data_IF_792375806899
#
_entry.id   IF_792375806899
#
_cell.length_a   1.000
_cell.length_b   1.000
_cell.length_c   1.000
_cell.angle_alpha   90.00
_cell.angle_beta   90.00
_cell.angle_gamma   90.00
#
_symmetry.space_group_name_H-M   'P 1'
#
loop_
_entity.id
_entity.type
_entity.pdbx_description
1 polymer ?
#
# COMPACT_ATOMS: atom_id res chain seq x y z
N UNK A 1 1.58 22.10 6.16
CA UNK A 1 1.58 21.28 6.71
C UNK A 1 0.75 20.07 6.72
N UNK A 2 1.03 18.73 6.24
CA UNK A 2 0.26 17.75 6.51
C UNK A 2 -0.78 17.11 7.56
N UNK A 3 -1.84 17.21 7.64
CA UNK A 3 -2.03 17.06 8.34
C UNK A 3 -2.52 15.35 8.62
N UNK A 4 -1.99 15.04 10.16
CA UNK A 4 -1.73 14.02 10.31
C UNK A 4 -3.20 13.13 11.00
N UNK A 5 -4.03 12.22 10.28
CA UNK A 5 -4.86 11.76 10.60
C UNK A 5 -4.71 10.74 11.59
N UNK A 6 -5.30 10.77 12.82
CA UNK A 6 -5.51 9.47 13.99
C UNK A 6 -5.11 8.06 13.62
N UNK A 7 -4.38 6.85 13.88
CA UNK A 7 -4.67 5.65 13.70
C UNK A 7 -6.30 4.77 13.31
N UNK A 8 -6.60 5.70 14.53
CA UNK A 8 -8.59 5.10 14.32
C UNK A 8 -9.10 5.73 13.30
N UNK A 9 -8.91 6.99 12.75
CA UNK A 9 -9.30 7.58 11.62
C UNK A 9 -8.61 7.13 9.96
N UNK A 10 -7.60 6.68 10.29
CA UNK A 10 -6.51 5.74 9.09
C UNK A 10 -7.36 4.14 8.95
N UNK A 11 -8.21 3.56 9.94
CA UNK A 11 -8.26 2.45 9.97
C UNK A 11 -9.76 2.20 9.75
N UNK A 12 -10.82 3.57 10.38
CA UNK A 12 -11.92 4.05 9.80
C UNK A 12 -11.96 3.93 8.33
N UNK A 13 -11.30 4.90 8.18
CA UNK A 13 -10.92 5.09 6.00
C UNK A 13 -10.64 4.11 5.20
N UNK A 14 -10.04 3.08 5.74
CA UNK A 14 -10.31 1.88 5.23
C UNK A 14 -10.99 1.41 5.28
N UNK A 15 -11.23 0.77 6.03
CA UNK A 15 -12.95 -0.07 5.99
C UNK A 15 -13.90 0.47 5.48
N UNK A 16 -14.24 1.81 5.88
CA UNK A 16 -15.09 2.22 4.95
C UNK A 16 -15.13 2.42 3.19
N UNK A 17 -13.72 2.55 2.84
CA UNK A 17 -13.44 2.85 1.58
C UNK A 17 -13.66 0.96 1.19
N UNK A 18 -12.93 -0.27 1.77
CA UNK A 18 -13.50 -1.67 1.28
C UNK A 18 -15.03 -1.94 1.19
N UNK A 19 -15.66 -1.39 1.99
CA UNK A 19 -17.29 -0.85 2.32
C UNK A 19 -17.73 -0.45 0.87
N UNK A 20 -17.14 0.53 0.50
CA UNK A 20 -18.47 1.41 -0.95
C UNK A 20 -17.28 1.43 -1.74
N UNK A 21 -15.92 1.12 -1.60
CA UNK A 21 -15.40 1.60 -2.84
C UNK A 21 -15.19 3.07 -3.59
N UNK A 22 -15.73 3.95 -2.59
CA UNK A 22 -15.66 5.01 -2.79
C UNK A 22 -15.55 6.29 -2.35
N UNK A 23 -14.04 6.76 -2.71
CA UNK A 23 -13.70 8.26 -1.84
C UNK A 23 -14.83 9.14 -1.21
N UNK A 24 -15.78 9.67 -2.32
CA UNK A 24 -17.09 10.56 -1.84
C UNK A 24 -17.57 9.87 -0.60
N UNK A 25 -17.95 8.42 -1.02
CA UNK A 25 -18.81 8.25 0.38
C UNK A 25 -18.18 8.08 1.66
N UNK A 26 -16.76 7.93 1.87
CA UNK A 26 -15.86 7.73 3.11
C UNK A 26 -15.89 8.54 3.59
N UNK A 27 -15.73 9.98 2.75
CA UNK A 27 -15.34 11.68 3.37
C UNK A 27 -16.75 11.83 3.83
N UNK A 28 -17.92 11.10 3.34
CA UNK A 28 -19.40 11.84 3.98
C UNK A 28 -19.55 10.99 5.39
N UNK A 29 -19.27 9.88 5.14
CA UNK A 29 -19.21 8.66 6.79
C UNK A 29 -18.16 9.28 7.49
N UNK A 30 -17.04 9.66 7.14
CA UNK A 30 -15.87 10.25 8.48
C UNK A 30 -16.69 11.71 8.77
N UNK A 31 -17.36 12.22 7.88
CA UNK A 31 -17.83 13.53 8.37
C UNK A 31 -19.40 13.43 9.61
N UNK A 32 -19.70 12.52 9.14
CA UNK A 32 -20.48 11.58 10.34
C UNK A 32 -20.07 10.96 11.66
N UNK A 33 -19.09 10.10 11.51
CA UNK A 33 -18.42 9.68 12.18
C UNK A 33 -17.24 10.49 13.47
N UNK A 34 -16.89 11.68 13.22
CA UNK A 34 -16.05 12.70 13.38
C UNK A 34 -16.31 13.62 12.73
N UNK A 35 -17.09 14.52 14.02
CA UNK A 35 -18.05 15.42 13.18
C UNK A 35 -16.84 16.77 14.10
N UNK A 36 -17.05 17.87 13.20
CA UNK A 36 -15.75 19.09 13.46
C UNK A 36 -14.46 18.86 12.86
N UNK A 37 -14.22 17.65 12.05
CA UNK A 37 -13.20 17.39 11.57
C UNK A 37 -13.00 17.41 10.20
N UNK A 38 -12.45 18.04 9.65
CA UNK A 38 -11.98 17.94 8.18
C UNK A 38 -11.56 16.57 7.43
N UNK A 39 -12.76 16.19 6.71
CA UNK A 39 -12.70 14.77 6.00
C UNK A 39 -11.08 14.41 4.99
N UNK A 40 -10.31 13.65 5.21
CA UNK A 40 -9.42 13.25 4.56
C UNK A 40 -9.74 13.60 3.20
N UNK A 41 -8.30 13.93 2.22
CA UNK A 41 -8.45 14.46 0.49
C UNK A 41 -8.69 13.33 0.02
N UNK A 42 -9.26 12.78 -1.66
CA UNK A 42 -9.15 11.75 -2.44
C UNK A 42 -7.67 10.99 -2.07
N UNK A 43 -6.92 11.83 -2.56
CA UNK A 43 -5.75 11.38 -2.60
C UNK A 43 -5.06 10.54 -1.42
N UNK A 44 -5.17 11.60 -0.44
CA UNK A 44 -5.13 10.80 1.14
C UNK A 44 -5.95 9.51 1.62
N UNK A 45 -7.29 9.16 0.96
CA UNK A 45 -7.80 7.88 1.25
C UNK A 45 -7.44 7.00 0.13
N UNK A 46 -6.87 7.43 -1.01
CA UNK A 46 -6.42 6.31 -1.63
C UNK A 46 -5.03 5.93 -1.33
N UNK A 47 -4.36 6.72 -0.91
CA UNK A 47 -2.45 6.46 -0.71
C UNK A 47 -2.69 5.40 0.87
N UNK A 48 -3.45 6.07 1.81
CA UNK A 48 -4.20 4.93 2.79
C UNK A 48 -4.44 3.27 2.72
N UNK A 49 -5.54 3.50 1.54
CA UNK A 49 -6.03 1.93 1.26
C UNK A 49 -4.78 1.35 0.19
N UNK A 50 -3.71 2.02 -0.54
CA UNK A 50 -2.66 1.38 -1.32
C UNK A 50 -1.43 0.70 -0.39
N UNK A 51 -1.49 1.93 0.64
CA UNK A 51 -0.12 1.67 1.61
C UNK A 51 -0.96 0.29 2.87
N UNK A 52 -1.87 -0.04 2.94
CA UNK A 52 -2.56 -1.00 3.97
C UNK A 52 -2.49 -1.97 2.80
N UNK A 53 -2.70 -2.32 1.73
CA UNK A 53 -2.80 -3.23 0.76
C UNK A 53 -1.32 -3.82 0.22
N UNK A 54 -0.13 -2.94 0.35
CA UNK A 54 1.21 -3.48 0.15
C UNK A 54 1.72 -4.14 1.61
N UNK A 55 1.08 -3.23 2.79
CA UNK A 55 1.90 -3.54 4.17
C UNK A 55 0.86 -5.57 4.14
N UNK A 56 0.10 -5.30 3.65
CA UNK A 56 -0.40 -6.88 4.02
C UNK A 56 0.29 -7.96 3.40
N UNK A 57 0.71 -7.19 2.09
CA UNK A 57 1.28 -8.33 0.96
C UNK A 57 2.84 -8.47 1.13
N UNK A 58 3.11 -7.40 1.76
CA UNK A 58 4.90 -7.22 1.74
C UNK A 58 5.97 -8.40 2.20
N UNK A 59 5.30 -9.46 2.53
CA UNK A 59 6.32 -10.56 2.87
C UNK A 59 6.23 -11.29 1.95
N UNK A 60 5.38 -11.61 1.21
CA UNK A 60 4.43 -12.72 -0.34
C UNK A 60 5.65 -11.63 -1.17
N UNK A 61 5.52 -10.07 -1.55
CA UNK A 61 6.55 -9.49 -2.31
C UNK A 61 7.76 -10.07 -2.09
N UNK A 62 8.66 -9.87 -0.77
CA UNK A 62 9.84 -10.38 0.12
C UNK A 62 9.83 -11.58 -0.66
N UNK A 63 9.72 -12.49 -0.16
CA UNK A 63 9.73 -13.96 -0.68
C UNK A 63 9.81 -14.07 -1.84
N UNK A 64 9.06 -13.86 -2.97
CA UNK A 64 9.36 -13.73 -4.37
C UNK A 64 10.49 -13.25 -4.78
N UNK A 65 10.86 -11.93 -4.60
CA UNK A 65 12.02 -11.63 -4.65
C UNK A 65 13.17 -12.21 -4.21
N UNK A 66 13.23 -12.68 -2.95
CA UNK A 66 14.62 -13.13 -2.42
C UNK A 66 14.84 -14.70 -3.37
N UNK A 67 13.46 -15.73 -3.85
CA UNK A 67 13.49 -16.75 -4.97
C UNK A 67 13.54 -16.09 -5.86
N UNK A 68 13.87 -14.80 -6.49
CA UNK A 68 13.92 -14.42 -7.85
C UNK A 68 14.18 -13.28 -7.58
N UNK A 69 15.38 -12.56 -7.81
CA UNK A 69 15.50 -11.47 -7.32
C UNK A 69 15.49 -10.17 -8.97
N UNK A 70 15.19 -10.67 -9.97
CA UNK A 70 15.64 -10.43 -11.19
C UNK A 70 14.06 -10.47 -11.72
N UNK A 71 13.50 -10.70 -10.86
CA UNK A 71 11.72 -11.10 -11.05
C UNK A 71 11.15 -9.59 -11.85
N UNK A 72 10.77 -9.16 -12.65
CA UNK A 72 10.10 -8.19 -13.29
C UNK A 72 8.73 -7.40 -12.72
N UNK A 73 8.37 -6.08 -12.00
CA UNK A 73 7.83 -5.70 -11.16
C UNK A 73 6.18 -6.43 -11.73
N UNK A 74 5.83 -6.35 -12.94
CA UNK A 74 4.87 -6.71 -13.45
C UNK A 74 4.32 -8.23 -13.31
N UNK A 75 5.72 -9.09 -13.46
CA UNK A 75 5.07 -10.19 -12.93
C UNK A 75 5.03 -10.64 -11.97
N UNK A 76 5.65 -10.16 -10.80
CA UNK A 76 4.87 -10.18 -9.24
C UNK A 76 3.97 -9.16 -9.02
N UNK A 77 3.52 -8.12 -9.79
CA UNK A 77 2.56 -7.14 -9.12
C UNK A 77 1.19 -8.70 -10.08
N UNK A 78 1.34 -9.45 -10.88
CA UNK A 78 0.71 -10.49 -11.44
C UNK A 78 0.61 -11.55 -10.49
N UNK A 79 1.72 -12.10 -9.95
CA UNK A 79 1.35 -13.04 -8.78
C UNK A 79 0.66 -12.75 -7.75
N UNK A 80 1.26 -11.69 -6.92
CA UNK A 80 0.60 -11.47 -5.55
C UNK A 80 -0.52 -10.29 -5.95
N UNK A 81 -1.10 -10.03 -7.17
CA UNK A 81 -2.51 -10.13 -7.55
C UNK A 81 -2.68 -8.32 -7.14
N UNK A 82 -1.52 -7.52 -7.16
CA UNK A 82 -1.82 -6.01 -7.19
C UNK A 82 -0.99 -5.52 -7.92
N UNK A 83 -1.32 -4.05 -8.10
CA UNK A 83 -1.00 -3.16 -9.04
C UNK A 83 0.25 -3.33 -9.28
N UNK A 84 0.85 -2.81 -10.51
CA UNK A 84 2.10 -2.54 -10.90
C UNK A 84 3.15 -1.53 -9.95
N UNK A 85 2.30 0.10 -9.94
CA UNK A 85 2.90 1.03 -9.09
C UNK A 85 2.46 0.24 -7.69
N UNK A 86 1.70 -0.08 -6.89
CA UNK A 86 1.52 -0.76 -5.69
C UNK A 86 3.35 -1.73 -5.60
N UNK A 87 3.24 -2.41 -6.98
CA UNK A 87 4.71 -3.29 -6.57
C UNK A 87 5.59 -2.58 -6.85
N UNK A 88 5.90 -0.89 -7.29
CA UNK A 88 6.94 -0.42 -7.02
C UNK A 88 7.04 0.58 -5.60
N UNK A 89 6.05 0.78 -5.45
CA UNK A 89 6.21 1.18 -4.00
C UNK A 89 6.46 0.19 -3.11
N UNK A 90 6.24 -1.36 -3.00
CA UNK A 90 6.77 -1.71 -2.21
C UNK A 90 8.04 -2.39 -2.17
N UNK A 91 8.76 -2.29 -3.54
CA UNK A 91 9.80 -2.34 -3.76
C UNK A 91 10.83 -1.18 -3.02
N UNK A 92 10.37 -0.27 -3.11
CA UNK A 92 11.14 1.22 -2.79
C UNK A 92 11.30 0.85 -0.57
N UNK A 93 9.77 0.29 -0.37
CA UNK A 93 9.73 0.19 1.29
C UNK A 93 10.99 -1.12 1.53
N UNK A 94 10.82 -2.02 1.15
CA UNK A 94 11.71 -2.87 1.14
C UNK A 94 13.20 -2.69 0.98
N UNK A 95 13.55 -1.68 0.15
CA UNK A 95 14.87 -1.12 -0.10
C UNK A 95 15.78 -2.05 -1.32
N UNK A 96 14.77 -2.83 -2.34
CA UNK A 96 15.05 -3.99 -2.91
C UNK A 96 15.59 -3.19 -4.52
N UNK A 97 16.07 -3.56 -5.25
CA UNK A 97 16.54 -2.93 -6.51
C UNK A 97 16.28 -4.36 -7.61
N UNK A 98 14.99 -4.73 -7.86
CA UNK A 98 14.97 -6.11 -8.62
C UNK A 98 16.04 -6.29 -10.24
N UNK A 99 16.30 -4.90 -10.84
CA UNK A 99 17.29 -5.29 -11.49
C UNK A 99 18.59 -4.47 -10.89
N UNK A 100 19.15 -4.34 -10.41
CA UNK A 100 20.51 -4.02 -10.10
C UNK A 100 21.46 -5.24 -9.06
N UNK A 101 20.91 -6.16 -8.58
CA UNK A 101 21.16 -7.13 -8.21
C UNK A 101 22.79 -7.52 -9.08
N UNK A 102 23.80 -7.04 -8.32
CA UNK A 102 25.07 -8.25 -8.29
C UNK A 102 24.74 -8.87 -7.40
N UNK A 103 24.78 -10.31 -7.94
CA UNK A 103 24.57 -11.73 -7.18
C UNK A 103 25.12 -11.67 -5.61
N UNK A 104 24.72 -10.63 -4.72
CA UNK A 104 25.60 -11.43 -3.36
C UNK A 104 24.96 -12.58 -2.93
N UNK A 105 25.69 -13.61 -3.11
CA UNK A 105 25.72 -14.99 -2.15
C UNK A 105 26.14 -14.77 -0.90
N UNK A 106 24.94 -15.25 -0.13
CA UNK A 106 25.55 -15.52 1.55
C UNK A 106 25.27 -17.02 1.38
N UNK A 107 26.99 -17.60 0.87
CA UNK A 107 27.26 -18.81 1.07
C UNK A 107 26.52 -19.58 2.71
N UNK A 108 25.76 -20.49 2.86
CA UNK A 108 25.22 -21.66 4.00
C UNK A 108 26.97 -21.56 4.83
#
# INVERSE_FOLDING_TARGET
MRRQLTLEQRIYVCKCYYKYESARRVREEFIRNFPGQLPPSRSTIHDLVTKFEITEKLDEIGENLERSPQKSLPKLAQQVRISVSSAHTATKLLKLKPYKCTRVQHKK
#
